data_IF_679634606275
#
_entry.id   IF_679634606275
#
_cell.length_a   1.000
_cell.length_b   1.000
_cell.length_c   1.000
_cell.angle_alpha   90.00
_cell.angle_beta   90.00
_cell.angle_gamma   90.00
#
_symmetry.space_group_name_H-M   'P 1'
#
loop_
_entity.id
_entity.type
_entity.pdbx_description
1 polymer ?
#
# COMPACT_ATOMS: atom_id res chain seq x y z
N UNK A 1 -36.17 -58.31 -39.15
CA UNK A 1 -35.29 -58.17 -37.47
C UNK A 1 -33.60 -56.72 -38.38
N UNK A 2 -34.35 -55.76 -38.14
CA UNK A 2 -33.03 -54.68 -38.46
C UNK A 2 -31.88 -54.55 -37.20
N UNK A 3 -31.03 -55.27 -37.69
CA UNK A 3 -29.91 -55.48 -37.14
C UNK A 3 -29.48 -53.62 -37.22
N UNK A 4 -29.26 -53.22 -36.01
CA UNK A 4 -28.73 -51.82 -35.59
C UNK A 4 -27.27 -51.80 -36.11
N UNK A 5 -26.82 -50.38 -36.98
CA UNK A 5 -25.66 -50.64 -37.26
C UNK A 5 -24.67 -50.62 -36.41
N UNK A 6 -23.59 -51.16 -35.99
CA UNK A 6 -22.37 -51.15 -35.08
C UNK A 6 -21.90 -49.71 -35.40
N UNK A 7 -22.09 -48.78 -34.75
CA UNK A 7 -21.40 -47.74 -34.70
C UNK A 7 -20.05 -48.51 -34.21
N UNK A 8 -19.39 -48.65 -35.13
CA UNK A 8 -17.39 -48.71 -34.73
C UNK A 8 -17.53 -46.71 -34.76
N UNK A 9 -18.17 -46.70 -33.60
CA UNK A 9 -17.24 -44.91 -33.42
C UNK A 9 -15.54 -45.10 -33.28
N UNK A 10 -14.65 -44.58 -34.18
CA UNK A 10 -13.54 -44.98 -33.85
C UNK A 10 -13.19 -44.41 -32.58
N UNK A 11 -13.11 -45.00 -31.82
CA UNK A 11 -13.04 -44.64 -30.54
C UNK A 11 -11.64 -44.17 -30.31
N UNK A 12 -11.39 -42.88 -30.11
CA UNK A 12 -10.38 -42.16 -30.75
C UNK A 12 -9.11 -42.72 -29.84
N UNK A 13 -8.27 -43.21 -31.12
CA UNK A 13 -6.97 -43.54 -30.91
C UNK A 13 -6.04 -42.08 -30.73
N UNK A 14 -6.49 -41.18 -30.28
CA UNK A 14 -6.16 -40.30 -29.91
C UNK A 14 -4.88 -40.31 -29.33
N UNK A 15 -3.32 -40.65 -29.44
CA UNK A 15 -2.43 -40.38 -29.41
C UNK A 15 -2.35 -40.09 -27.66
N UNK A 16 -2.47 -40.74 -26.79
CA UNK A 16 -2.60 -40.53 -25.57
C UNK A 16 -1.43 -39.99 -24.69
N UNK A 17 -0.25 -40.38 -25.27
CA UNK A 17 0.51 -40.14 -25.30
C UNK A 17 1.31 -38.60 -25.70
N UNK A 18 0.83 -38.44 -26.55
CA UNK A 18 0.92 -36.60 -27.39
C UNK A 18 0.10 -35.74 -26.45
N UNK A 19 -1.28 -36.14 -26.41
CA UNK A 19 -1.85 -35.35 -25.21
C UNK A 19 -1.32 -34.95 -23.98
N UNK A 20 -0.81 -35.74 -23.46
CA UNK A 20 -0.15 -35.88 -22.25
C UNK A 20 1.04 -34.91 -22.43
N UNK A 21 1.70 -35.29 -23.53
CA UNK A 21 3.32 -34.27 -23.73
C UNK A 21 2.55 -33.11 -23.95
N UNK A 22 1.71 -32.35 -24.55
CA UNK A 22 0.77 -31.15 -25.02
C UNK A 22 0.29 -30.50 -23.62
N UNK A 23 -0.61 -31.36 -22.60
CA UNK A 23 -0.99 -31.59 -21.65
C UNK A 23 0.64 -30.30 -20.42
N UNK A 24 1.29 -31.57 -20.39
CA UNK A 24 2.50 -31.35 -19.65
C UNK A 24 3.02 -29.73 -19.74
N UNK A 25 3.39 -29.67 -21.14
CA UNK A 25 3.82 -28.28 -21.97
C UNK A 25 2.96 -27.30 -21.63
N UNK A 26 1.70 -27.26 -21.91
CA UNK A 26 0.90 -26.07 -21.51
C UNK A 26 0.89 -26.20 -19.66
N UNK A 27 0.54 -26.64 -18.79
CA UNK A 27 0.92 -26.74 -17.28
C UNK A 27 2.43 -25.81 -17.24
N UNK A 28 3.66 -26.46 -17.32
CA UNK A 28 4.79 -25.93 -17.14
C UNK A 28 4.94 -24.38 -17.86
N UNK A 29 4.32 -23.88 -19.11
CA UNK A 29 4.74 -22.67 -19.99
C UNK A 29 3.33 -21.81 -19.48
N UNK A 30 2.53 -22.14 -18.24
CA UNK A 30 1.51 -21.34 -17.90
C UNK A 30 1.76 -20.52 -17.72
N UNK A 31 1.80 -18.87 -17.47
CA UNK A 31 2.29 -17.76 -16.47
C UNK A 31 0.83 -17.34 -15.32
N UNK A 32 0.96 -16.84 -14.27
CA UNK A 32 0.59 -16.56 -13.20
C UNK A 32 -0.58 -15.91 -13.97
N UNK A 33 -1.63 -16.27 -13.68
CA UNK A 33 -2.65 -15.15 -13.69
C UNK A 33 -2.63 -13.97 -13.20
N UNK A 34 -2.18 -13.89 -11.83
CA UNK A 34 -2.03 -12.78 -11.21
C UNK A 34 -0.71 -12.49 -11.30
N UNK A 35 -0.75 -10.91 -10.53
CA UNK A 35 0.76 -10.33 -10.42
C UNK A 35 0.92 -10.48 -9.25
N UNK A 36 1.61 -11.30 -8.59
CA UNK A 36 2.30 -11.91 -7.44
C UNK A 36 3.86 -11.08 -7.17
N UNK A 37 3.88 -9.66 -7.91
CA UNK A 37 4.37 -8.38 -7.27
C UNK A 37 4.33 -7.77 -6.07
N UNK A 38 5.41 -7.57 -5.27
CA UNK A 38 4.56 -6.58 -3.85
C UNK A 38 4.17 -4.94 -4.62
N UNK A 39 3.30 -4.19 -4.35
CA UNK A 39 2.90 -3.56 -4.66
C UNK A 39 3.68 -2.48 -4.44
N UNK A 40 3.89 -1.30 -5.12
CA UNK A 40 4.90 -0.46 -4.53
C UNK A 40 4.03 -0.11 -3.20
N UNK A 41 5.11 0.40 -2.62
CA UNK A 41 5.21 0.88 -1.08
C UNK A 41 4.83 2.90 -1.32
N UNK A 42 3.00 2.90 -1.13
CA UNK A 42 3.13 4.37 -1.31
C UNK A 42 3.07 5.14 -0.19
N UNK A 43 4.20 6.19 -0.44
CA UNK A 43 4.44 7.26 0.94
C UNK A 43 2.95 7.56 1.64
N UNK A 44 2.06 8.31 0.88
CA UNK A 44 0.39 8.35 1.64
C UNK A 44 0.17 7.24 2.31
N UNK A 45 0.52 5.75 2.10
CA UNK A 45 -0.36 5.18 3.00
C UNK A 45 0.28 4.57 4.66
N UNK A 46 1.86 5.47 4.25
CA UNK A 46 2.05 5.30 5.65
C UNK A 46 2.52 6.24 6.78
N UNK A 47 2.12 7.09 6.40
CA UNK A 47 1.96 8.58 6.96
C UNK A 47 0.73 9.23 6.64
N UNK A 48 0.15 9.79 7.89
CA UNK A 48 -0.89 10.39 8.72
C UNK A 48 -0.61 11.83 7.94
N UNK A 49 -0.78 12.67 6.79
CA UNK A 49 -0.70 13.42 6.88
C UNK A 49 -1.18 14.71 7.55
N UNK A 50 -2.69 14.63 7.69
CA UNK A 50 -3.58 15.36 8.55
C UNK A 50 -3.16 15.69 10.17
N UNK A 51 -2.33 14.56 10.65
CA UNK A 51 -2.64 14.65 11.93
C UNK A 51 -0.71 14.97 11.82
N UNK A 52 0.36 15.04 11.38
CA UNK A 52 1.19 15.71 11.54
C UNK A 52 1.12 17.27 11.23
N UNK A 53 0.15 17.47 10.08
CA UNK A 53 0.12 19.18 9.96
C UNK A 53 -0.41 19.42 11.24
N UNK A 54 -1.55 19.04 12.10
CA UNK A 54 -2.23 19.45 13.44
C UNK A 54 -1.00 19.48 14.66
N UNK A 55 -0.09 18.30 14.41
CA UNK A 55 0.96 18.50 15.63
C UNK A 55 2.19 19.83 14.66
N UNK A 56 2.15 19.80 13.96
CA UNK A 56 2.91 21.31 13.77
C UNK A 56 2.33 22.48 13.50
N UNK A 57 1.25 23.37 13.68
CA UNK A 57 0.40 23.81 13.62
C UNK A 57 0.38 24.33 15.38
N UNK A 58 -0.13 23.15 16.38
CA UNK A 58 -0.07 23.01 17.81
C UNK A 58 1.29 23.53 18.24
N UNK A 59 2.20 23.04 18.15
CA UNK A 59 4.05 23.06 18.21
C UNK A 59 4.33 25.02 18.22
N UNK A 60 3.60 25.21 16.26
CA UNK A 60 3.94 26.54 16.54
C UNK A 60 2.92 27.14 17.01
N UNK A 61 1.79 27.63 17.39
CA UNK A 61 1.04 28.02 18.59
C UNK A 61 1.92 27.99 19.93
N UNK A 62 2.22 27.17 20.30
CA UNK A 62 3.18 27.28 21.78
C UNK A 62 4.17 27.94 21.50
N UNK A 63 4.81 28.14 20.36
CA UNK A 63 6.07 28.75 20.52
C UNK A 63 5.99 30.08 20.30
N UNK A 64 5.34 30.40 19.16
CA UNK A 64 4.65 31.63 19.58
C UNK A 64 4.29 32.62 20.77
N UNK A 65 3.58 31.72 21.71
CA UNK A 65 2.92 32.29 22.93
C UNK A 65 4.27 32.04 24.29
N UNK A 66 5.27 30.92 23.81
CA UNK A 66 6.30 31.28 24.62
C UNK A 66 7.45 32.20 24.81
N UNK A 67 6.92 32.93 23.34
CA UNK A 67 8.03 33.76 23.20
C UNK A 67 7.03 35.01 23.15
N UNK A 68 6.33 35.03 23.39
CA UNK A 68 4.88 36.57 23.45
C UNK A 68 5.29 35.91 24.98
N UNK A 69 5.24 35.30 26.18
CA UNK A 69 5.38 35.64 27.05
C UNK A 69 6.66 35.73 27.96
N UNK A 70 7.74 34.99 27.19
CA UNK A 70 9.38 35.78 27.17
C UNK A 70 9.66 36.84 27.26
N UNK A 71 8.94 37.73 26.75
CA UNK A 71 8.88 38.86 25.64
C UNK A 71 8.43 40.31 27.04
N UNK A 72 7.27 39.68 27.35
CA UNK A 72 6.47 40.38 28.56
C UNK A 72 7.17 40.19 30.07
N UNK A 73 7.94 38.90 30.48
CA UNK A 73 8.30 38.40 31.87
C UNK A 73 9.39 39.32 31.41
N UNK A 74 9.81 39.56 30.50
CA UNK A 74 11.61 40.24 30.23
C UNK A 74 10.90 41.83 30.45
N UNK A 75 10.52 42.68 29.81
CA UNK A 75 9.62 43.77 30.55
C UNK A 75 9.16 44.06 31.35
N UNK A 76 8.89 43.37 32.22
CA UNK A 76 8.36 43.23 34.11
C UNK A 76 9.76 43.42 34.59
N UNK A 77 10.42 42.30 34.36
CA UNK A 77 11.71 42.61 34.74
C UNK A 77 12.97 43.78 34.96
N UNK A 78 12.91 44.19 33.39
CA UNK A 78 13.00 45.41 33.30
C UNK A 78 12.89 46.88 33.79
N UNK A 79 11.42 46.80 33.91
CA UNK A 79 11.06 48.12 34.74
C UNK A 79 10.95 47.73 36.02
N UNK A 80 10.53 46.52 36.81
CA UNK A 80 10.84 46.09 38.69
C UNK A 80 12.26 46.76 39.07
N UNK A 81 13.18 46.73 37.86
CA UNK A 81 14.62 47.23 38.61
C UNK A 81 15.09 48.76 38.40
N UNK A 82 14.20 49.51 37.77
CA UNK A 82 14.40 51.02 37.57
C UNK A 82 13.41 51.37 38.97
N UNK A 83 12.34 50.93 39.45
CA UNK A 83 12.30 51.49 40.77
C UNK A 83 12.58 51.32 41.85
N UNK A 84 13.73 50.82 41.91
CA UNK A 84 13.98 50.73 43.57
C UNK A 84 15.26 51.84 43.47
N UNK A 85 15.48 52.80 42.59
CA UNK A 85 16.60 53.85 43.26
C UNK A 85 15.10 54.93 43.73
#
# INVERSE_FOLDING_TARGET
MHRAPHLTSPCAHRDWTKAYWDHRAKVQNAQPLMDTRTPSTFSHLHVKFKKLKMEEEQISIINKNNHLLLEKVAAIMRTRRQTDC
#
